data_IF_158347066883
#
_entry.id   IF_158347066883
#
_cell.length_a   1.000
_cell.length_b   1.000
_cell.length_c   1.000
_cell.angle_alpha   90.00
_cell.angle_beta   90.00
_cell.angle_gamma   90.00
#
_symmetry.space_group_name_H-M   'P 1'
#
loop_
_entity.id
_entity.type
_entity.pdbx_description
1 polymer ?
#
# COMPACT_ATOMS: atom_id res chain seq x y z
N UNK A 1 3.38 72.36 -17.90
CA UNK A 1 2.84 71.91 -17.46
C UNK A 1 1.45 70.75 -18.58
N UNK A 2 0.66 70.45 -18.35
CA UNK A 2 1.10 68.93 -17.27
C UNK A 2 0.47 68.05 -18.42
N UNK A 3 0.73 66.69 -18.66
CA UNK A 3 0.26 65.03 -18.16
C UNK A 3 -0.03 64.34 -19.34
N UNK A 4 0.86 63.43 -19.48
CA UNK A 4 0.57 62.03 -20.41
C UNK A 4 0.02 61.36 -19.47
N UNK A 5 -1.31 60.92 -20.05
CA UNK A 5 -1.94 59.92 -18.77
C UNK A 5 -1.42 58.58 -19.58
N UNK A 6 -0.80 57.59 -18.74
CA UNK A 6 -0.58 56.40 -19.28
C UNK A 6 -1.62 55.37 -19.63
N UNK A 7 -1.45 54.72 -20.64
CA UNK A 7 -2.31 53.40 -21.08
C UNK A 7 -1.51 52.07 -21.28
N UNK A 8 -1.03 51.81 -19.91
CA UNK A 8 -0.63 50.24 -19.96
C UNK A 8 -1.53 49.22 -19.99
N UNK A 9 -2.12 48.76 -21.45
CA UNK A 9 -2.82 47.70 -21.19
C UNK A 9 -1.99 46.54 -20.69
N UNK A 10 -2.29 46.14 -19.30
CA UNK A 10 -2.08 45.26 -18.86
C UNK A 10 -2.66 43.88 -19.82
N UNK A 11 -1.76 42.60 -20.20
CA UNK A 11 -2.36 41.81 -20.64
C UNK A 11 -1.93 40.50 -19.84
N UNK A 12 -3.77 40.46 -19.33
CA UNK A 12 -3.86 39.58 -18.14
C UNK A 12 -4.07 38.31 -19.02
N UNK A 13 -2.89 37.29 -18.49
CA UNK A 13 -2.79 35.75 -19.45
C UNK A 13 -3.74 35.17 -18.42
N UNK A 14 -4.68 34.82 -18.76
CA UNK A 14 -5.76 34.16 -18.77
C UNK A 14 -4.78 32.74 -18.74
N UNK A 15 -4.60 32.50 -17.40
CA UNK A 15 -4.14 30.88 -16.79
C UNK A 15 -4.96 29.46 -17.43
N UNK A 16 -4.83 29.03 -18.60
CA UNK A 16 -6.26 28.04 -19.30
C UNK A 16 -5.57 26.81 -18.09
N UNK A 17 -6.96 26.44 -17.99
CA UNK A 17 -7.12 25.70 -17.41
C UNK A 17 -6.66 24.37 -18.10
N UNK A 18 -5.92 23.72 -17.81
CA UNK A 18 -5.58 22.53 -19.37
C UNK A 18 -6.84 21.31 -18.39
N UNK A 19 -7.67 21.63 -19.70
CA UNK A 19 -8.83 20.40 -19.60
C UNK A 19 -7.94 18.65 -19.89
N UNK A 20 -8.32 18.29 -18.51
CA UNK A 20 -7.53 16.96 -19.05
C UNK A 20 -8.79 15.53 -19.77
N UNK A 21 -7.97 14.91 -20.80
CA UNK A 21 -9.04 14.23 -21.52
C UNK A 21 -9.56 13.39 -20.46
N UNK A 22 -10.84 13.10 -21.42
CA UNK A 22 -12.18 12.94 -20.78
C UNK A 22 -12.18 11.12 -21.36
N UNK A 23 -11.14 10.41 -20.46
CA UNK A 23 -11.08 9.33 -20.90
C UNK A 23 -11.07 8.69 -19.63
N UNK A 24 -11.16 7.15 -19.53
CA UNK A 24 -11.20 6.38 -18.19
C UNK A 24 -9.58 5.88 -18.54
N UNK A 25 -8.94 5.52 -17.37
CA UNK A 25 -7.65 4.69 -16.93
C UNK A 25 -7.67 3.82 -16.23
N UNK A 26 -7.05 2.76 -16.95
CA UNK A 26 -6.96 1.51 -16.30
C UNK A 26 -5.69 1.23 -15.59
N UNK A 27 -5.94 1.05 -14.00
CA UNK A 27 -4.50 0.50 -12.80
C UNK A 27 -4.23 -0.39 -12.81
N UNK A 28 -3.32 -0.86 -13.01
CA UNK A 28 -3.17 -2.45 -12.74
C UNK A 28 -1.92 -2.30 -11.53
N UNK A 29 -2.41 -2.96 -10.31
CA UNK A 29 -1.49 -2.96 -9.17
C UNK A 29 -0.85 -4.57 -8.88
N UNK A 30 0.43 -4.91 -9.00
CA UNK A 30 0.79 -6.24 -8.39
C UNK A 30 1.81 -6.15 -7.50
N UNK A 31 2.08 -7.02 -6.61
CA UNK A 31 3.15 -7.41 -6.08
C UNK A 31 3.98 -8.98 -6.45
N UNK A 32 5.26 -8.54 -6.99
CA UNK A 32 6.14 -9.67 -7.43
C UNK A 32 7.21 -10.29 -6.43
N UNK A 33 7.63 -11.05 -6.30
CA UNK A 33 9.16 -11.70 -5.85
C UNK A 33 10.48 -10.70 -6.71
N UNK A 34 10.90 -10.30 -6.32
CA UNK A 34 12.05 -9.42 -6.35
C UNK A 34 13.21 -10.55 -6.72
N UNK A 35 13.59 -10.91 -8.03
CA UNK A 35 14.63 -11.79 -8.53
C UNK A 35 16.05 -11.82 -7.17
N UNK A 36 15.95 -12.75 -6.63
CA UNK A 36 16.91 -12.70 -5.82
C UNK A 36 18.20 -13.29 -6.32
N UNK A 37 19.39 -12.79 -6.11
CA UNK A 37 20.57 -13.83 -6.42
C UNK A 37 20.87 -14.61 -5.04
N UNK A 38 20.54 -15.80 -5.22
CA UNK A 38 20.59 -16.84 -4.14
C UNK A 38 19.43 -17.84 -3.72
N UNK A 39 19.56 -18.97 -2.85
CA UNK A 39 18.76 -20.38 -2.80
C UNK A 39 18.59 -19.65 -1.26
N UNK A 40 17.09 -19.74 -0.74
CA UNK A 40 16.47 -19.67 0.68
C UNK A 40 15.73 -20.51 0.91
N UNK A 41 16.22 -21.34 2.16
CA UNK A 41 15.55 -22.08 2.94
C UNK A 41 14.69 -21.37 4.02
N UNK A 42 13.35 -21.57 4.42
CA UNK A 42 12.79 -21.16 5.35
C UNK A 42 11.86 -21.80 5.63
N UNK A 43 11.93 -21.84 7.19
CA UNK A 43 10.81 -23.29 7.89
C UNK A 43 9.24 -22.43 8.17
N UNK A 44 9.57 -20.69 8.11
CA UNK A 44 8.68 -20.12 8.12
C UNK A 44 7.82 -19.83 7.24
N UNK A 45 6.10 -20.10 7.72
CA UNK A 45 5.39 -20.18 6.59
C UNK A 45 5.57 -18.82 5.06
N UNK A 46 5.32 -19.43 4.41
CA UNK A 46 5.23 -17.92 2.89
C UNK A 46 4.27 -17.33 3.15
N UNK A 47 4.30 -15.83 3.52
CA UNK A 47 3.14 -14.74 3.30
C UNK A 47 3.16 -14.78 1.71
N UNK A 48 1.76 -14.80 0.88
CA UNK A 48 1.44 -15.16 -0.14
C UNK A 48 1.56 -14.09 -0.67
N UNK A 49 1.90 -14.18 -1.84
CA UNK A 49 1.90 -12.58 -2.94
C UNK A 49 0.36 -12.58 -2.90
N UNK A 50 0.01 -11.07 -2.94
CA UNK A 50 -1.00 -10.05 -3.33
C UNK A 50 -1.60 -10.86 -4.79
N UNK A 51 -2.93 -11.18 -5.03
CA UNK A 51 -3.31 -10.97 -6.09
C UNK A 51 -3.51 -9.50 -7.14
N UNK A 52 -3.19 -9.45 -8.39
CA UNK A 52 -2.78 -8.54 -9.10
C UNK A 52 -4.17 -7.46 -9.05
N UNK A 53 -4.60 -5.99 -8.58
CA UNK A 53 -5.75 -5.41 -8.66
C UNK A 53 -5.92 -4.62 -9.76
N UNK A 54 -7.06 -4.72 -9.93
CA UNK A 54 -7.38 -3.79 -11.73
C UNK A 54 -8.52 -3.07 -11.12
N UNK A 55 -8.43 -1.49 -11.78
CA UNK A 55 -9.38 -0.38 -10.96
C UNK A 55 -8.92 0.01 -12.54
N UNK A 56 -10.58 0.49 -12.91
CA UNK A 56 -10.86 1.51 -13.78
C UNK A 56 -11.20 3.07 -12.56
N UNK A 57 -10.69 4.06 -13.37
CA UNK A 57 -10.82 5.27 -13.14
C UNK A 57 -10.68 6.47 -14.03
N UNK A 58 -11.93 7.32 -13.84
CA UNK A 58 -11.93 8.15 -14.64
C UNK A 58 -10.56 9.33 -14.81
N UNK A 59 -10.25 9.50 -15.70
CA UNK A 59 -8.71 10.42 -15.82
C UNK A 59 -8.79 11.86 -14.83
N UNK A 60 -8.16 11.75 -13.99
CA UNK A 60 -8.17 13.09 -13.07
C UNK A 60 -8.56 12.59 -11.76
N UNK A 61 -9.35 11.83 -11.45
CA UNK A 61 -10.52 11.53 -10.30
C UNK A 61 -9.91 10.97 -9.20
N UNK A 62 -9.89 9.99 -8.46
CA UNK A 62 -9.28 9.73 -7.12
C UNK A 62 -10.00 8.10 -6.85
N UNK A 63 -9.70 7.30 -6.75
CA UNK A 63 -9.99 5.93 -6.68
C UNK A 63 -9.31 5.22 -5.78
N UNK A 64 -10.39 4.76 -4.39
CA UNK A 64 -9.65 3.99 -3.28
C UNK A 64 -10.49 2.05 -3.76
N UNK A 65 -9.58 1.80 -3.62
CA UNK A 65 -9.62 0.15 -3.23
C UNK A 65 -9.04 -0.56 -2.20
N UNK A 66 -9.78 -1.23 -1.39
CA UNK A 66 -9.15 -2.03 -0.33
C UNK A 66 -9.55 -3.27 0.44
N UNK A 67 -8.89 -4.40 0.85
CA UNK A 67 -9.21 -5.22 1.35
C UNK A 67 -8.64 -5.41 3.09
N UNK A 68 -10.19 -5.56 3.74
CA UNK A 68 -10.10 -5.17 5.35
C UNK A 68 -10.50 -6.35 5.80
N UNK A 69 -10.08 -7.41 6.69
CA UNK A 69 -10.66 -8.19 7.59
C UNK A 69 -10.26 -7.73 9.20
N UNK A 70 -11.38 -8.30 9.82
CA UNK A 70 -10.87 -7.98 11.11
C UNK A 70 -11.31 -9.03 11.81
N UNK A 71 -10.90 -10.17 12.72
CA UNK A 71 -10.33 -11.05 12.79
C UNK A 71 -10.73 -11.38 14.72
N UNK A 72 -11.82 -11.74 15.22
CA UNK A 72 -11.92 -11.56 16.74
C UNK A 72 -10.74 -13.03 17.21
N UNK A 73 -10.44 -12.47 18.58
CA UNK A 73 -9.56 -12.90 19.19
C UNK A 73 -10.13 -13.22 20.34
N UNK A 74 -10.58 -14.12 21.50
CA UNK A 74 -10.70 -14.52 22.68
C UNK A 74 -9.21 -14.72 23.58
N UNK A 75 -9.75 -14.06 24.43
CA UNK A 75 -8.55 -13.57 25.19
C UNK A 75 -8.89 -14.05 26.41
N UNK A 76 -7.75 -14.79 27.62
CA UNK A 76 -8.30 -14.76 28.63
C UNK A 76 -7.91 -14.02 29.42
N UNK A 77 -8.24 -12.81 30.22
CA UNK A 77 -7.27 -11.75 31.24
C UNK A 77 -7.11 -12.34 32.51
N UNK A 78 -7.95 -13.19 33.35
CA UNK A 78 -8.17 -13.60 34.83
C UNK A 78 -8.61 -14.96 34.76
N UNK A 79 -7.72 -15.89 35.83
CA UNK A 79 -8.28 -17.28 36.16
C UNK A 79 -8.15 -16.67 37.92
N UNK A 80 -9.36 -17.21 37.87
CA UNK A 80 -9.79 -17.39 39.31
C UNK A 80 -9.16 -18.55 39.73
N UNK A 81 -8.96 -18.90 40.68
CA UNK A 81 -8.47 -20.35 41.37
C UNK A 81 -9.68 -20.42 42.64
N UNK A 82 -10.16 -21.68 42.36
CA UNK A 82 -10.91 -21.75 43.40
C UNK A 82 -10.40 -21.45 44.82
N UNK A 83 -11.37 -21.24 45.63
CA UNK A 83 -11.53 -20.54 47.41
C UNK A 83 -12.37 -21.01 47.80
N UNK A 84 -12.32 -21.28 49.57
CA UNK A 84 -13.33 -21.79 50.31
C UNK A 84 -14.91 -21.86 50.28
N UNK A 85 -14.77 -20.61 49.28
CA UNK A 85 -16.17 -20.41 49.24
C UNK A 85 -16.84 -19.81 47.35
N UNK A 86 -15.45 -19.85 46.83
CA UNK A 86 -16.06 -19.20 45.62
C UNK A 86 -15.11 -20.42 44.30
N UNK A 87 -16.15 -20.43 43.57
CA UNK A 87 -15.66 -21.32 42.70
C UNK A 87 -14.78 -20.97 41.37
N UNK A 88 -14.04 -21.61 40.97
CA UNK A 88 -13.37 -21.49 39.84
C UNK A 88 -13.86 -20.68 38.51
N UNK A 89 -13.32 -19.48 38.25
CA UNK A 89 -14.08 -18.76 37.20
C UNK A 89 -12.84 -18.32 36.24
N UNK A 90 -12.90 -17.88 34.86
CA UNK A 90 -12.31 -17.49 33.66
C UNK A 90 -12.73 -16.50 33.05
N UNK A 91 -12.19 -15.52 33.24
CA UNK A 91 -12.48 -14.13 32.77
C UNK A 91 -12.14 -13.59 31.33
N UNK A 92 -13.08 -13.81 30.33
CA UNK A 92 -12.09 -13.79 29.27
C UNK A 92 -12.90 -12.59 28.41
N UNK A 93 -12.11 -11.71 27.42
CA UNK A 93 -12.13 -10.20 26.68
C UNK A 93 -11.78 -10.97 25.21
N UNK A 94 -12.76 -10.38 24.76
CA UNK A 94 -12.95 -9.75 22.73
C UNK A 94 -11.92 -8.82 22.14
N UNK A 95 -11.03 -8.95 21.59
CA UNK A 95 -9.66 -8.12 20.99
C UNK A 95 -9.60 -8.66 19.49
N UNK A 96 -10.04 -7.40 18.68
CA UNK A 96 -10.69 -7.35 17.24
C UNK A 96 -9.25 -7.22 16.36
N UNK A 97 -8.62 -7.63 15.70
CA UNK A 97 -6.90 -7.64 15.46
C UNK A 97 -7.62 -7.55 13.89
N UNK A 98 -7.12 -5.99 13.18
CA UNK A 98 -7.63 -5.59 11.76
C UNK A 98 -6.18 -6.11 10.99
N UNK A 99 -6.70 -6.65 9.68
CA UNK A 99 -5.25 -7.21 9.18
C UNK A 99 -6.17 -6.27 7.73
N UNK A 100 -5.22 -5.85 6.69
CA UNK A 100 -5.69 -5.66 5.30
C UNK A 100 -5.10 -4.79 4.41
N UNK A 101 -5.47 -4.37 3.53
CA UNK A 101 -4.68 -2.91 2.72
C UNK A 101 -5.79 -2.37 2.07
N UNK A 102 -5.08 -0.62 1.75
CA UNK A 102 -5.58 -0.09 1.21
C UNK A 102 -5.00 0.75 0.26
N UNK A 103 -5.38 0.76 -1.01
CA UNK A 103 -4.61 1.60 -1.99
C UNK A 103 -5.65 2.84 -2.72
N UNK A 104 -4.94 4.20 -2.76
CA UNK A 104 -5.71 5.11 -2.87
C UNK A 104 -4.79 5.82 -4.27
N UNK A 105 -5.32 5.61 -5.38
CA UNK A 105 -5.08 6.56 -7.02
C UNK A 105 -5.17 7.82 -7.23
N UNK A 106 -4.69 8.05 -7.74
CA UNK A 106 -5.20 9.50 -8.81
C UNK A 106 -4.43 9.49 -9.83
N UNK A 107 -4.94 8.99 -11.26
CA UNK A 107 -4.30 9.20 -12.49
C UNK A 107 -4.61 10.32 -13.02
N UNK A 108 -3.28 10.95 -13.48
CA UNK A 108 -3.50 12.70 -14.52
C UNK A 108 -2.73 12.00 -15.69
N UNK A 109 -3.39 12.32 -16.72
CA UNK A 109 -2.86 11.90 -18.09
C UNK A 109 -2.94 12.98 -19.18
N UNK A 110 -2.12 13.86 -19.59
CA UNK A 110 -2.14 14.70 -20.23
C UNK A 110 -2.55 14.64 -21.77
N UNK A 111 -2.85 13.14 -22.50
CA UNK A 111 -2.55 12.64 -23.84
C UNK A 111 -1.55 12.32 -24.62
N UNK A 112 -0.25 12.29 -23.98
CA UNK A 112 0.71 11.81 -23.81
C UNK A 112 1.03 10.35 -23.69
N UNK A 113 2.55 9.95 -23.65
CA UNK A 113 3.06 8.62 -23.66
C UNK A 113 2.74 8.03 -22.19
N UNK A 114 2.80 9.07 -21.17
CA UNK A 114 3.16 8.47 -19.64
C UNK A 114 1.65 9.18 -18.91
N UNK A 115 1.30 8.40 -17.44
CA UNK A 115 0.70 9.30 -16.86
C UNK A 115 0.95 9.49 -15.80
N UNK A 116 0.70 10.50 -15.02
CA UNK A 116 1.44 10.84 -13.59
C UNK A 116 0.20 10.06 -12.75
N UNK A 117 0.89 9.62 -11.63
CA UNK A 117 -0.26 9.10 -10.63
C UNK A 117 0.25 8.97 -9.34
N UNK A 118 -0.71 9.91 -8.91
CA UNK A 118 -0.79 10.13 -7.01
C UNK A 118 -0.70 8.36 -6.35
N UNK A 119 -0.19 8.15 -5.42
CA UNK A 119 -0.50 6.18 -5.42
C UNK A 119 -0.09 6.66 -3.69
N UNK A 120 -1.03 6.32 -2.91
CA UNK A 120 -1.07 6.39 -1.27
C UNK A 120 -1.36 4.73 -0.83
N UNK A 121 -0.84 3.85 -0.07
CA UNK A 121 -0.47 2.99 -0.11
C UNK A 121 -0.61 2.46 1.61
N UNK A 122 -1.48 1.70 2.41
CA UNK A 122 -1.77 1.49 3.69
C UNK A 122 -1.77 0.09 3.87
N UNK A 123 -1.10 -0.67 4.40
CA UNK A 123 -1.05 -1.81 4.79
C UNK A 123 -1.04 -2.36 6.44
N UNK A 124 -1.94 -3.12 6.67
CA UNK A 124 -1.68 -3.41 7.81
C UNK A 124 -1.89 -4.80 7.88
N UNK A 125 -0.91 -5.61 9.03
CA UNK A 125 -0.59 -6.56 9.29
C UNK A 125 -0.96 -7.47 10.67
N UNK A 126 -1.18 -8.57 11.07
CA UNK A 126 -1.19 -9.01 12.16
C UNK A 126 -0.21 -10.16 12.31
N UNK A 127 1.03 -9.95 13.19
CA UNK A 127 1.51 -11.56 13.55
C UNK A 127 1.86 -11.71 14.47
N UNK A 128 1.94 -13.27 14.33
CA UNK A 128 1.50 -14.08 16.02
C UNK A 128 3.43 -14.03 16.02
N UNK A 129 3.64 -14.12 17.55
CA UNK A 129 4.80 -14.25 17.76
C UNK A 129 4.84 -15.18 18.86
N UNK A 130 5.78 -16.11 18.94
CA UNK A 130 6.21 -17.07 19.36
C UNK A 130 6.27 -16.52 20.58
N UNK A 131 5.71 -17.08 21.92
CA UNK A 131 6.35 -16.87 23.21
C UNK A 131 5.32 -15.64 23.61
N UNK A 132 4.90 -14.67 23.41
CA UNK A 132 4.19 -13.64 23.34
C UNK A 132 3.14 -14.04 23.31
N UNK A 133 2.25 -13.87 24.17
CA UNK A 133 0.47 -14.19 24.18
C UNK A 133 -0.55 -13.30 22.94
N UNK A 134 0.10 -12.24 23.27
CA UNK A 134 -1.09 -10.75 21.83
C UNK A 134 0.06 -11.07 20.69
N UNK A 135 -0.67 -11.18 19.46
CA UNK A 135 -0.14 -10.90 18.42
C UNK A 135 0.12 -9.58 18.60
N UNK A 136 1.12 -9.25 17.86
CA UNK A 136 1.57 -7.95 17.03
C UNK A 136 0.85 -6.94 15.78
N UNK A 137 0.13 -6.43 15.72
CA UNK A 137 0.08 -5.29 14.62
C UNK A 137 1.12 -4.48 14.24
N UNK A 138 1.24 -4.47 12.74
CA UNK A 138 2.17 -4.22 12.12
C UNK A 138 1.32 -2.93 11.12
N UNK A 139 2.12 -2.34 11.17
CA UNK A 139 1.26 -0.97 9.83
C UNK A 139 2.64 -0.71 8.89
N UNK A 140 2.11 -0.37 7.67
CA UNK A 140 2.89 0.03 7.00
C UNK A 140 2.15 1.25 5.79
N UNK A 141 2.76 1.76 5.36
CA UNK A 141 2.39 3.18 4.61
C UNK A 141 3.31 4.03 3.41
N UNK A 142 3.08 3.95 2.37
CA UNK A 142 3.71 4.59 1.38
C UNK A 142 2.76 5.46 0.92
N UNK A 143 3.36 6.80 0.37
CA UNK A 143 3.23 7.82 -0.37
C UNK A 143 3.81 8.03 -1.16
N UNK A 144 3.79 8.18 -2.66
CA UNK A 144 4.59 8.71 -3.48
C UNK A 144 3.85 9.14 -5.11
N UNK A 145 4.01 9.81 -5.95
CA UNK A 145 3.53 10.00 -7.18
C UNK A 145 4.83 10.05 -8.23
N UNK A 146 4.56 9.22 -9.13
CA UNK A 146 5.39 8.23 -10.01
C UNK A 146 4.93 8.28 -11.54
N UNK A 147 5.58 8.68 -12.18
CA UNK A 147 5.60 8.89 -13.87
C UNK A 147 5.34 7.61 -14.63
N UNK A 148 4.69 7.01 -14.82
CA UNK A 148 4.10 5.80 -15.39
C UNK A 148 3.71 5.69 -17.23
N UNK A 149 4.88 5.19 -17.96
CA UNK A 149 5.06 4.87 -19.25
C UNK A 149 3.67 3.81 -19.72
N UNK A 150 2.81 4.10 -20.25
CA UNK A 150 1.80 3.60 -20.59
C UNK A 150 1.46 2.15 -21.15
N UNK A 151 1.11 1.28 -20.47
CA UNK A 151 1.35 -0.37 -20.75
C UNK A 151 2.30 -0.94 -20.32
N UNK A 152 3.13 -0.32 -19.49
CA UNK A 152 4.47 -0.64 -19.03
C UNK A 152 3.99 -1.29 -17.47
N UNK A 153 4.89 -2.36 -16.90
CA UNK A 153 4.73 -1.84 -15.24
C UNK A 153 6.12 -1.49 -14.83
N UNK A 154 5.56 -0.26 -13.49
CA UNK A 154 6.73 0.54 -13.40
C UNK A 154 6.95 0.33 -11.23
N UNK A 155 7.94 0.08 -11.00
CA UNK A 155 8.11 -0.22 -9.89
C UNK A 155 7.86 1.05 -8.85
N UNK A 156 7.15 0.91 -8.04
CA UNK A 156 6.63 1.76 -6.87
C UNK A 156 7.54 1.97 -5.83
N UNK A 157 7.58 0.58 -4.91
CA UNK A 157 8.63 0.21 -4.24
C UNK A 157 9.02 -1.03 -3.95
N UNK A 158 10.51 -1.56 -3.31
CA UNK A 158 11.04 -2.36 -2.86
C UNK A 158 10.49 -2.63 -1.26
N UNK A 159 10.33 -3.57 -0.92
CA UNK A 159 10.18 -4.22 0.11
C UNK A 159 11.08 -5.53 0.65
N UNK A 160 11.33 -5.96 1.95
CA UNK A 160 12.16 -7.46 2.28
C UNK A 160 13.52 -6.89 2.41
N UNK A 161 14.37 -8.42 2.86
CA UNK A 161 15.16 -8.20 2.82
C UNK A 161 16.28 -8.81 1.85
N UNK A 162 17.31 -8.19 1.13
CA UNK A 162 18.53 -8.65 -0.15
C UNK A 162 19.08 -9.68 0.36
N UNK A 163 19.14 -11.16 -0.22
CA UNK A 163 19.66 -12.00 0.57
C UNK A 163 21.33 -11.62 0.38
N UNK A 164 22.39 -11.26 1.08
CA UNK A 164 23.75 -11.73 0.87
C UNK A 164 24.17 -12.35 0.53
N UNK A 165 24.75 -12.67 -0.60
CA UNK A 165 25.98 -13.46 -1.41
C UNK A 165 27.17 -13.97 -0.44
N UNK A 166 26.90 -15.78 -0.47
CA UNK A 166 27.86 -15.89 0.48
C UNK A 166 28.13 -15.98 2.10
N UNK A 167 26.79 -15.25 2.34
CA UNK A 167 26.82 -15.18 3.64
C UNK A 167 25.61 -16.20 4.29
N UNK A 168 25.89 -17.51 5.42
CA UNK A 168 24.54 -18.07 5.53
C UNK A 168 24.53 -17.95 7.28
N UNK A 169 23.47 -17.35 6.91
CA UNK A 169 22.62 -17.52 8.54
C UNK A 169 21.37 -18.10 9.05
N UNK A 170 21.15 -18.09 10.70
CA UNK A 170 20.25 -19.53 10.79
C UNK A 170 19.42 -18.62 11.89
N UNK A 171 19.41 -17.16 11.99
CA UNK A 171 18.75 -16.18 12.21
C UNK A 171 16.82 -16.50 11.48
N UNK A 172 15.99 -15.77 12.43
CA UNK A 172 14.82 -15.39 11.37
C UNK A 172 14.97 -14.74 10.05
N UNK A 173 14.59 -15.70 9.30
CA UNK A 173 14.46 -15.06 7.89
C UNK A 173 13.74 -14.12 7.70
N UNK A 174 14.76 -13.01 7.15
CA UNK A 174 13.86 -12.14 6.89
C UNK A 174 13.13 -11.87 5.58
N UNK A 175 11.85 -11.61 5.05
CA UNK A 175 11.00 -11.61 4.41
C UNK A 175 11.84 -11.22 3.03
N UNK A 176 11.80 -12.58 2.41
CA UNK A 176 12.24 -12.09 0.82
C UNK A 176 11.74 -10.60 -0.08
N UNK A 177 12.89 -10.21 -0.75
CA UNK A 177 12.88 -8.71 -1.00
C UNK A 177 11.46 -8.93 -2.47
N UNK A 178 10.40 -8.14 -1.99
CA UNK A 178 9.33 -7.74 -3.09
C UNK A 178 9.19 -6.43 -3.51
N UNK A 179 8.75 -6.39 -4.81
CA UNK A 179 8.36 -5.24 -5.90
C UNK A 179 7.05 -5.22 -5.68
N UNK A 180 6.29 -3.81 -5.61
CA UNK A 180 5.48 -2.99 -5.80
C UNK A 180 5.45 -2.57 -6.99
N UNK A 181 4.37 -3.21 -8.17
CA UNK A 181 4.46 -2.64 -9.59
C UNK A 181 2.96 -1.59 -10.15
N UNK A 182 3.30 -0.65 -10.37
CA UNK A 182 1.65 -0.14 -11.09
C UNK A 182 2.20 0.02 -12.79
N UNK A 183 0.83 -0.73 -13.36
CA UNK A 183 1.06 -0.13 -14.82
C UNK A 183 -0.48 0.65 -15.20
N UNK A 184 -0.20 1.41 -15.87
CA UNK A 184 -1.45 2.08 -16.48
C UNK A 184 -1.86 2.04 -17.88
N UNK A 185 -3.07 2.06 -18.34
CA UNK A 185 -3.53 1.69 -19.53
C UNK A 185 -4.40 2.60 -19.74
N UNK A 186 -4.52 3.29 -20.42
CA UNK A 186 -5.70 3.91 -21.33
C UNK A 186 -6.43 3.88 -21.90
N UNK A 187 -7.80 3.64 -21.65
CA UNK A 187 -9.15 3.37 -22.20
C UNK A 187 -9.61 4.12 -23.11
N UNK A 188 -9.84 3.32 -24.29
CA UNK A 188 -10.92 3.97 -25.18
C UNK A 188 -12.27 4.57 -24.96
#
# INVERSE_FOLDING_TARGET
MGALVSALLGAMALAGAQTLPARNVLLELRQIDAAAAGYSVSTQPAVPLQPAQQVQVRNGDVTRVGQTSAQPQTWIKEVQAEGQNNGAGVKQELIWFQSGQTLQMRPVWTGGRQAEVEVQWLGENVSQQPGKELPAQQTGQLRTTVLAPLGQWVTLAKSGTEPQRGVYRSDAAGQAPRLLQLRVTVLP
#
